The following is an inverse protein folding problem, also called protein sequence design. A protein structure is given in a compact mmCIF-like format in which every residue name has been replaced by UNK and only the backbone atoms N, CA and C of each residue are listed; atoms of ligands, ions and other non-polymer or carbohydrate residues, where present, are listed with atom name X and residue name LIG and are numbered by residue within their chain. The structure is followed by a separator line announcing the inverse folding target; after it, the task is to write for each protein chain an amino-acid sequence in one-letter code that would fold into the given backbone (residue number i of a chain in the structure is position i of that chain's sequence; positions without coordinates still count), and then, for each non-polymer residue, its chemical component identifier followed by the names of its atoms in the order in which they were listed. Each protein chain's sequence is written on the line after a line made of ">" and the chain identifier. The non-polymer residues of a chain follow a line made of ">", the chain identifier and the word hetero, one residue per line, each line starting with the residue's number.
data_IF_335153088975
#
_entry.id   IF_335153088975
#
_cell.length_a   1.000
_cell.length_b   1.000
_cell.length_c   1.000
_cell.angle_alpha   90.00
_cell.angle_beta   90.00
_cell.angle_gamma   90.00
#
_symmetry.space_group_name_H-M   'P 1'
#
loop_
_entity.id
_entity.type
_entity.pdbx_description
1 polymer ?
#
# COMPACT_ATOMS: atom_id res chain seq x y z
N UNK A 1 -7.83 11.62 21.35
CA UNK A 1 -7.39 11.61 19.89
C UNK A 1 -6.83 10.94 19.08
N UNK A 2 -8.04 10.67 18.30
CA UNK A 2 -7.52 9.83 16.86
C UNK A 2 -6.50 9.78 16.28
N UNK A 3 -5.60 9.05 16.36
CA UNK A 3 -4.21 9.51 15.37
C UNK A 3 -5.31 8.62 14.06
N UNK A 4 -5.49 9.48 13.01
CA UNK A 4 -5.58 9.05 11.54
C UNK A 4 -4.73 7.79 11.15
N UNK A 5 -5.15 7.34 9.94
CA UNK A 5 -4.45 6.23 9.27
C UNK A 5 -3.04 6.98 8.23
N UNK A 6 -3.68 8.17 7.88
CA UNK A 6 -2.55 9.33 7.38
C UNK A 6 -1.45 10.35 8.36
N UNK A 7 -2.10 9.99 9.76
CA UNK A 7 -0.13 10.41 10.82
C UNK A 7 0.06 9.32 10.82
N UNK A 8 -0.41 8.29 10.84
CA UNK A 8 0.52 7.54 11.29
C UNK A 8 1.95 7.01 9.74
N UNK A 9 1.36 7.42 8.84
CA UNK A 9 1.83 7.15 7.32
C UNK A 9 3.09 8.15 7.38
N UNK A 10 2.71 9.91 8.07
CA UNK A 10 3.54 10.66 8.16
C UNK A 10 4.91 10.24 9.67
N UNK A 11 4.39 9.55 10.05
CA UNK A 11 5.23 8.79 11.56
C UNK A 11 6.50 8.39 10.84
N UNK A 12 5.57 7.03 10.61
CA UNK A 12 6.52 6.05 9.74
C UNK A 12 7.49 6.40 8.83
N UNK A 13 7.06 7.28 8.06
CA UNK A 13 7.84 8.01 6.49
C UNK A 13 9.16 8.89 7.43
N UNK A 14 8.44 9.55 8.33
CA UNK A 14 9.59 10.51 9.45
C UNK A 14 10.74 9.06 10.08
N UNK A 15 10.11 8.10 10.61
CA UNK A 15 10.93 7.06 11.47
C UNK A 15 11.62 5.96 10.49
N UNK A 16 11.23 6.05 8.81
CA UNK A 16 11.90 5.42 8.14
C UNK A 16 11.37 3.77 8.78
N UNK A 17 9.99 3.77 9.23
CA UNK A 17 9.40 2.02 9.61
C UNK A 17 8.75 1.52 8.37
N UNK A 18 9.38 0.94 7.89
CA UNK A 18 8.95 0.32 6.52
C UNK A 18 7.77 -0.71 7.00
N UNK A 19 7.99 -1.04 7.79
CA UNK A 19 6.64 -2.26 8.66
C UNK A 19 5.40 -1.49 8.35
N UNK A 20 5.73 -0.38 9.35
CA UNK A 20 3.69 0.31 9.11
C UNK A 20 3.81 0.37 8.10
N UNK A 21 4.57 1.01 7.15
CA UNK A 21 4.51 1.78 5.86
C UNK A 21 3.51 0.39 4.55
N UNK A 22 4.28 -0.92 4.85
CA UNK A 22 3.74 -1.88 4.18
C UNK A 22 2.39 -2.36 5.00
N UNK A 23 1.70 -2.10 6.10
CA UNK A 23 0.46 -2.50 6.93
C UNK A 23 -0.37 -1.20 6.42
N UNK A 24 -0.07 -0.09 6.09
CA UNK A 24 -0.65 0.85 5.65
C UNK A 24 -1.05 0.87 4.11
N UNK A 25 -0.46 0.12 3.33
CA UNK A 25 -0.39 0.05 2.14
C UNK A 25 -1.39 -0.89 2.13
N UNK A 26 -2.18 -1.93 2.90
CA UNK A 26 -3.57 -2.72 2.62
C UNK A 26 -4.93 -2.05 3.42
N UNK A 27 -4.51 -0.30 3.57
CA UNK A 27 -5.70 0.20 4.07
C UNK A 27 -5.83 1.31 3.51
N UNK A 28 -6.89 1.78 3.72
CA UNK A 28 -7.08 3.22 2.81
C UNK A 28 -6.69 4.36 2.83
N UNK A 29 -5.24 4.47 2.83
CA UNK A 29 -4.27 5.55 3.53
C UNK A 29 -4.25 6.57 2.10
N UNK A 30 -3.77 7.13 1.53
CA UNK A 30 -3.58 8.19 0.73
C UNK A 30 -1.86 8.37 0.75
N UNK A 31 -1.23 7.36 0.09
CA UNK A 31 0.39 8.14 -0.12
C UNK A 31 1.10 9.05 -0.53
N UNK A 32 -0.41 9.81 -1.41
CA UNK A 32 0.01 11.06 -2.18
C UNK A 32 -0.29 12.37 -1.17
N UNK A 33 -0.99 12.15 0.12
CA UNK A 33 -1.16 12.97 1.10
C UNK A 33 -0.01 14.19 1.05
N UNK A 34 -0.92 15.35 1.96
CA UNK A 34 0.09 16.60 2.14
C UNK A 34 -0.18 16.97 3.27
N UNK A 35 1.08 16.92 4.72
CA UNK A 35 0.78 17.02 5.55
C UNK A 35 0.55 18.83 5.48
N UNK A 36 -0.14 19.58 7.00
CA UNK A 36 0.08 20.96 6.66
C UNK A 36 1.05 21.76 6.57
N UNK A 37 2.34 21.32 6.77
CA UNK A 37 3.33 22.17 5.68
C UNK A 37 3.42 21.74 4.16
N UNK A 38 2.53 20.93 3.79
CA UNK A 38 2.40 20.84 2.36
C UNK A 38 3.62 19.33 1.53
N UNK A 39 4.13 18.69 2.42
CA UNK A 39 4.80 17.78 2.42
C UNK A 39 4.17 16.12 1.80
N UNK A 40 4.57 15.22 1.38
CA UNK A 40 3.94 14.29 1.21
C UNK A 40 5.46 13.57 2.29
N UNK A 41 4.97 12.13 2.16
CA UNK A 41 5.24 11.05 3.24
C UNK A 41 6.75 10.94 2.24
N UNK A 42 6.71 10.90 0.90
CA UNK A 42 8.05 10.29 0.40
C UNK A 42 9.15 11.81 0.48
N UNK A 43 8.92 13.11 0.85
CA UNK A 43 9.40 14.23 1.05
C UNK A 43 9.89 13.87 2.50
N UNK A 44 9.16 13.41 3.66
CA UNK A 44 9.26 13.46 5.17
C UNK A 44 10.69 12.21 4.99
N UNK A 45 10.43 10.84 4.43
CA UNK A 45 11.43 10.14 4.30
C UNK A 45 12.89 10.23 3.67
N UNK A 46 13.05 11.15 2.56
CA UNK A 46 13.68 12.04 2.06
C UNK A 46 14.90 12.66 2.80
N UNK A 47 14.08 13.85 3.04
CA UNK A 47 14.57 14.52 4.38
C UNK A 47 15.56 14.09 5.42
N UNK A 48 14.70 13.06 6.01
CA UNK A 48 14.89 12.05 6.89
C UNK A 48 16.28 10.95 6.55
N UNK A 49 16.74 10.97 5.41
CA UNK A 49 17.68 10.46 4.65
C UNK A 49 17.02 8.51 4.71
N UNK A 50 16.02 8.46 5.13
CA UNK A 50 15.31 6.95 4.81
C UNK A 50 14.55 6.72 3.34
N UNK A 51 15.62 6.50 2.24
CA UNK A 51 15.90 5.91 0.71
C UNK A 51 15.02 5.00 0.92
N UNK A 52 15.32 3.80 1.56
CA UNK A 52 14.59 2.31 1.45
C UNK A 52 12.78 2.80 1.82
N UNK A 53 12.70 3.43 2.77
CA UNK A 53 11.48 3.82 3.18
C UNK A 53 10.48 4.84 1.96
N UNK A 54 11.70 5.79 1.43
CA UNK A 54 10.88 6.52 0.33
C UNK A 54 10.62 5.43 -0.76
N UNK A 55 11.34 4.70 -0.80
CA UNK A 55 10.90 3.77 -2.12
C UNK A 55 9.89 2.61 -2.00
N UNK A 56 9.56 2.51 -0.90
CA UNK A 56 8.38 1.79 -0.19
C UNK A 56 7.38 2.51 -0.64
N UNK A 57 7.42 3.98 -0.30
CA UNK A 57 6.45 4.73 -0.06
C UNK A 57 5.68 4.83 -1.65
N UNK A 58 6.88 4.62 -2.47
CA UNK A 58 6.28 5.29 -3.81
C UNK A 58 5.97 3.82 -4.46
N UNK A 59 6.85 2.52 -4.36
CA UNK A 59 6.20 1.52 -4.95
C UNK A 59 4.45 1.53 -4.32
N UNK A 60 3.81 1.63 -2.98
CA UNK A 60 3.07 1.55 -2.55
C UNK A 60 1.82 2.67 -3.23
N UNK A 61 2.58 3.99 -3.70
CA UNK A 61 1.97 5.56 -4.29
C UNK A 61 1.27 4.07 -6.04
N UNK A 62 2.47 3.84 -7.06
CA UNK A 62 2.21 3.70 -7.89
C UNK A 62 1.53 2.15 -8.05
N UNK A 63 1.28 1.18 -7.39
CA UNK A 63 0.56 0.15 -7.03
C UNK A 63 -1.25 0.21 -6.96
N UNK A 64 -1.15 1.98 -6.18
CA UNK A 64 -2.59 2.16 -5.73
C UNK A 64 -3.48 2.83 -6.76
N UNK A 65 -1.87 3.89 -8.06
CA UNK A 65 -2.30 3.97 -8.91
C UNK A 65 -2.78 3.01 -10.38
N UNK A 66 -1.92 2.38 -10.30
CA UNK A 66 -2.35 0.92 -11.49
C UNK A 66 -3.56 0.43 -10.54
N UNK A 67 -3.93 0.00 -9.81
CA UNK A 67 -5.24 -0.30 -9.24
C UNK A 67 -6.28 0.82 -9.65
N UNK A 68 -6.32 1.95 -9.42
CA UNK A 68 -7.51 3.35 -9.84
C UNK A 68 -7.92 2.91 -11.05
N UNK A 69 -6.81 3.22 -12.37
CA UNK A 69 -6.35 2.91 -13.58
C UNK A 69 -7.12 1.71 -14.25
N UNK A 70 -7.80 0.80 -13.69
CA UNK A 70 -8.19 -0.80 -13.84
C UNK A 70 -7.35 -1.31 -14.77
N UNK A 71 -5.85 -1.26 -14.45
CA UNK A 71 -5.34 -1.98 -15.50
C UNK A 71 -4.36 -3.29 -14.88
N UNK A 72 -5.20 -3.53 -13.28
CA UNK A 72 -4.82 -5.12 -13.14
C UNK A 72 -6.03 -5.99 -13.90
N UNK A 73 -5.45 -6.16 -15.11
CA UNK A 73 -6.49 -7.09 -16.02
C UNK A 73 -6.67 -8.02 -14.78
N UNK A 74 -7.56 -8.87 -14.88
CA UNK A 74 -8.15 -10.01 -14.75
C UNK A 74 -7.08 -11.00 -14.77
N UNK A 75 -6.28 -11.32 -13.56
CA UNK A 75 -5.60 -12.57 -13.08
C UNK A 75 -6.76 -14.10 -12.33
N UNK A 76 -6.98 -14.17 -13.82
CA UNK A 76 -7.79 -15.69 -13.66
C UNK A 76 -6.81 -16.45 -12.56
N UNK A 77 -6.89 -16.51 -11.40
CA UNK A 77 -7.02 -17.47 -10.73
C UNK A 77 -8.22 -17.46 -9.98
N UNK A 78 -8.79 -18.74 -10.77
CA UNK A 78 -10.31 -19.58 -10.40
C UNK A 78 -9.36 -20.01 -9.36
N UNK A 79 -10.41 -19.78 -8.50
CA UNK A 79 -10.54 -20.07 -6.77
C UNK A 79 -10.66 -22.04 -7.18
N UNK A 80 -9.47 -22.40 -7.10
CA UNK A 80 -9.64 -24.23 -6.84
C UNK A 80 -10.16 -24.32 -5.54
N UNK A 81 -11.93 -24.34 -5.72
CA UNK A 81 -12.76 -25.27 -4.90
C UNK A 81 -12.68 -26.58 -5.45
N UNK A 82 -11.33 -27.20 -4.21
CA UNK A 82 -11.06 -28.63 -4.18
C UNK A 82 -12.20 -29.05 -3.44
N UNK A 83 -13.31 -29.35 -3.90
CA UNK A 83 -14.68 -29.80 -4.07
C UNK A 83 -15.59 -30.97 -4.84
N UNK A 84 -15.20 -30.58 -6.33
CA UNK A 84 -16.08 -31.63 -7.20
C UNK A 84 -15.07 -32.28 -7.91
N UNK A 85 -14.47 -33.16 -7.47
CA UNK A 85 -13.35 -34.75 -8.01
C UNK A 85 -14.74 -35.27 -7.40
N UNK A 86 -16.18 -35.69 -8.10
CA UNK A 86 -16.48 -37.24 -7.96
C UNK A 86 -17.39 -37.25 -8.27
N UNK A 87 -18.04 -37.20 -9.64
CA UNK A 87 -19.66 -37.33 -9.86
C UNK A 87 -19.60 -37.04 -11.63
N UNK A 88 -19.39 -38.38 -12.57
CA UNK A 88 -19.28 -38.44 -13.45
C UNK A 88 -18.33 -39.51 -13.99
N UNK A 89 -18.13 -40.93 -13.75
CA UNK A 89 -17.79 -42.46 -14.42
C UNK A 89 -19.16 -43.16 -14.19
N UNK A 90 -19.69 -43.51 -14.87
CA UNK A 90 -20.51 -44.83 -14.91
C UNK A 90 -20.31 -46.01 -14.98
#
# INVERSE_FOLDING_TARGET
>A
MTISNQDKLFAAARCGDNATIRQLAFSDVDFGARDEKGRTPFNLATQYGHADTAKTILAAKEMKYMQQLGLVGEGSVAPVREDEAQKAVG
#
